data_IF_008199043184
#
_entry.id   IF_008199043184
#
_cell.length_a   1.000
_cell.length_b   1.000
_cell.length_c   1.000
_cell.angle_alpha   90.00
_cell.angle_beta   90.00
_cell.angle_gamma   90.00
#
_symmetry.space_group_name_H-M   'P 1'
#
loop_
_entity.id
_entity.type
_entity.pdbx_description
1 polymer ?
#
# COMPACT_ATOMS: atom_id res chain seq x y z
N UNK A 1 -5.23 11.39 -13.13
CA UNK A 1 -6.60 10.75 -13.37
C UNK A 1 -7.90 11.97 -12.87
N UNK A 2 -8.74 11.99 -13.10
CA UNK A 2 -9.99 12.06 -13.03
C UNK A 2 -10.35 11.85 -11.94
N UNK A 3 -11.37 12.81 -11.49
CA UNK A 3 -11.91 12.18 -9.94
C UNK A 3 -12.90 11.34 -10.22
N UNK A 4 -13.66 11.69 -11.02
CA UNK A 4 -14.90 10.71 -11.54
C UNK A 4 -14.79 9.24 -11.79
N UNK A 5 -13.29 8.50 -12.55
CA UNK A 5 -12.67 7.82 -12.89
C UNK A 5 -11.90 7.07 -11.39
N UNK A 6 -11.86 7.98 -10.45
CA UNK A 6 -11.01 7.44 -9.01
C UNK A 6 -12.77 7.18 -8.46
N UNK A 7 -13.28 7.99 -8.21
CA UNK A 7 -14.76 7.37 -7.50
C UNK A 7 -15.22 5.97 -8.52
N UNK A 8 -15.44 5.96 -9.16
CA UNK A 8 -16.03 4.56 -10.03
C UNK A 8 -15.13 3.27 -9.18
N UNK A 9 -13.76 3.34 -9.65
CA UNK A 9 -12.55 2.80 -8.70
C UNK A 9 -13.10 2.41 -7.45
N UNK A 10 -13.06 3.51 -6.91
CA UNK A 10 -13.11 3.27 -5.24
C UNK A 10 -14.71 2.43 -5.37
N UNK A 11 -15.58 2.74 -5.80
CA UNK A 11 -16.64 2.09 -5.69
C UNK A 11 -16.63 0.38 -5.85
N UNK A 12 -15.27 0.12 -7.06
CA UNK A 12 -15.09 -1.37 -6.78
C UNK A 12 -14.10 -1.77 -6.49
N UNK A 13 -13.33 -1.28 -5.42
CA UNK A 13 -12.66 -2.16 -4.41
C UNK A 13 -13.65 -2.02 -2.84
N UNK A 14 -14.59 -1.25 -3.26
CA UNK A 14 -15.17 -1.02 -1.41
C UNK A 14 -16.16 -2.46 -1.99
N UNK A 15 -16.81 -2.62 -3.56
CA UNK A 15 -17.17 -4.27 -3.54
C UNK A 15 -16.29 -5.12 -3.30
N UNK A 16 -15.12 -5.34 -3.53
CA UNK A 16 -14.21 -6.68 -3.39
C UNK A 16 -13.64 -6.66 -1.65
N UNK A 17 -14.78 -6.16 -0.72
CA UNK A 17 -14.45 -6.19 0.58
C UNK A 17 -15.67 -7.47 0.92
N UNK A 18 -17.05 -7.26 0.27
CA UNK A 18 -17.77 -8.20 0.48
C UNK A 18 -17.22 -10.09 0.55
N UNK A 19 -16.48 -9.94 -0.58
CA UNK A 19 -16.00 -11.28 -0.76
C UNK A 19 -14.30 -10.77 -1.15
N UNK A 20 -13.49 -10.91 0.28
CA UNK A 20 -12.25 -10.55 -0.37
C UNK A 20 -10.70 -11.44 -0.90
N UNK A 21 -10.10 -10.36 -1.87
CA UNK A 21 -9.52 -11.32 -2.99
C UNK A 21 -8.44 -10.43 -3.23
N UNK A 22 -7.72 -9.60 -2.10
CA UNK A 22 -7.20 -7.84 -2.49
C UNK A 22 -5.71 -8.64 -2.13
N UNK A 23 -5.22 -10.26 -1.57
CA UNK A 23 -3.74 -10.58 -1.72
C UNK A 23 -4.18 -11.97 -2.10
N UNK A 24 -2.94 -12.58 -2.70
CA UNK A 24 -2.61 -14.14 -3.41
C UNK A 24 -3.52 -15.25 -2.19
N UNK A 25 -3.61 -14.64 -1.28
CA UNK A 25 -4.56 -15.99 0.31
C UNK A 25 -5.91 -16.44 -0.53
N UNK A 26 -6.60 -15.06 -1.27
CA UNK A 26 -7.88 -15.15 -1.89
C UNK A 26 -8.56 -15.40 -0.59
N UNK A 27 -9.02 -15.28 0.33
CA UNK A 27 -9.90 -15.81 1.60
C UNK A 27 -11.25 -16.01 1.82
N UNK A 28 -12.08 -14.64 0.53
CA UNK A 28 -13.15 -14.75 0.32
C UNK A 28 -13.92 -14.61 1.44
N UNK A 29 -13.47 -13.99 2.75
CA UNK A 29 -13.85 -13.24 3.65
C UNK A 29 -14.86 -11.82 3.32
N UNK A 30 -15.94 -11.70 3.69
CA UNK A 30 -16.92 -10.78 4.20
C UNK A 30 -16.20 -9.67 4.82
N UNK A 31 -15.84 -8.84 4.59
CA UNK A 31 -15.33 -7.63 6.00
C UNK A 31 -16.30 -6.77 5.87
N UNK A 32 -16.81 -6.69 4.96
CA UNK A 32 -18.43 -5.68 5.42
C UNK A 32 -19.54 -6.39 6.58
N UNK A 33 -19.75 -7.38 6.86
CA UNK A 33 -20.36 -7.92 8.04
C UNK A 33 -19.15 -8.05 9.34
N UNK A 34 -17.56 -8.39 8.71
CA UNK A 34 -16.95 -7.92 10.09
C UNK A 34 -16.26 -9.60 10.38
N UNK A 35 -16.28 -10.24 9.08
CA UNK A 35 -15.33 -11.17 8.95
C UNK A 35 -13.74 -10.93 8.83
N UNK A 36 -13.25 -11.78 9.76
CA UNK A 36 -11.36 -11.34 9.61
C UNK A 36 -10.86 -12.39 8.84
N UNK A 37 -9.97 -11.91 8.03
CA UNK A 37 -9.36 -12.81 7.35
C UNK A 37 -7.58 -12.92 7.83
N UNK A 38 -6.93 -14.03 7.27
CA UNK A 38 -5.55 -14.15 7.77
C UNK A 38 -4.63 -12.68 8.05
N UNK A 39 -5.20 -11.34 7.55
CA UNK A 39 -4.21 -10.45 7.46
C UNK A 39 -5.08 -9.83 8.99
N UNK A 40 -6.35 -9.80 9.51
CA UNK A 40 -6.97 -9.26 10.03
C UNK A 40 -7.64 -7.88 10.10
N UNK A 41 -7.37 -7.38 8.75
CA UNK A 41 -7.92 -6.05 8.32
C UNK A 41 -9.64 -6.36 8.23
N UNK A 42 -9.94 -5.14 8.89
CA UNK A 42 -11.42 -5.07 8.88
C UNK A 42 -11.98 -4.20 7.24
N UNK A 43 -13.12 -3.18 7.56
CA UNK A 43 -13.90 -2.21 6.84
C UNK A 43 -13.32 -1.52 7.22
N UNK A 44 -13.25 -0.92 8.07
CA UNK A 44 -12.53 0.66 8.15
C UNK A 44 -10.92 0.74 8.43
N UNK A 45 -9.95 1.33 7.68
CA UNK A 45 -8.68 1.70 7.38
C UNK A 45 -8.47 1.15 9.21
N UNK A 46 -7.31 1.14 10.10
CA UNK A 46 -6.28 0.51 11.17
C UNK A 46 -4.88 1.34 10.84
N UNK A 47 -4.54 2.81 11.50
CA UNK A 47 -3.84 3.21 11.11
C UNK A 47 -2.70 3.61 12.28
N UNK A 48 -1.47 2.89 12.27
CA UNK A 48 -0.83 2.65 13.45
C UNK A 48 -0.14 4.52 13.51
N UNK A 49 0.22 5.25 12.97
CA UNK A 49 0.87 6.72 12.37
C UNK A 49 0.95 7.03 10.83
N UNK A 50 0.66 8.44 10.72
CA UNK A 50 1.01 9.03 9.73
C UNK A 50 2.16 10.76 10.24
N UNK A 51 2.92 10.63 9.74
CA UNK A 51 3.54 11.44 9.99
C UNK A 51 5.02 11.84 8.83
N UNK A 52 5.88 13.08 8.70
CA UNK A 52 6.93 13.38 7.89
C UNK A 52 8.30 12.09 7.93
N UNK A 53 8.26 11.25 7.16
CA UNK A 53 9.96 10.34 7.40
C UNK A 53 10.65 10.18 6.64
N UNK A 54 11.74 10.19 7.20
CA UNK A 54 13.01 10.82 6.51
C UNK A 54 14.15 9.60 6.26
N UNK A 55 13.98 7.98 6.86
CA UNK A 55 14.26 7.31 6.91
C UNK A 55 14.05 6.27 5.73
N UNK A 56 13.29 5.94 4.45
CA UNK A 56 13.05 5.62 3.01
C UNK A 56 14.37 6.37 2.05
N UNK A 57 14.16 5.38 1.24
CA UNK A 57 15.09 5.70 0.01
C UNK A 57 15.41 6.82 -0.42
N UNK A 58 16.76 7.12 -0.38
CA UNK A 58 17.46 8.61 -1.52
C UNK A 58 16.02 9.01 -2.21
N UNK A 59 15.46 8.55 -3.26
CA UNK A 59 14.99 8.43 -4.18
C UNK A 59 12.95 9.18 -3.96
N UNK A 60 12.98 8.73 -2.64
CA UNK A 60 11.27 8.74 -2.17
C UNK A 60 11.39 9.58 -0.79
N UNK A 61 12.44 9.69 -0.17
CA UNK A 61 12.72 10.61 1.62
C UNK A 61 12.82 12.19 0.86
N UNK A 62 14.25 12.02 0.03
CA UNK A 62 14.82 13.01 0.02
C UNK A 62 15.13 13.80 1.19
N UNK A 63 15.12 15.14 0.85
CA UNK A 63 15.63 16.22 1.45
C UNK A 63 14.07 16.69 2.46
N UNK A 64 12.79 16.60 2.49
CA UNK A 64 11.66 16.90 2.40
C UNK A 64 11.03 16.22 3.39
N UNK A 65 11.45 14.71 3.17
CA UNK A 65 11.18 13.11 3.64
C UNK A 65 9.53 12.50 2.86
N UNK A 66 9.26 11.75 3.21
CA UNK A 66 7.95 10.97 2.74
C UNK A 66 7.10 10.92 3.82
N UNK A 67 6.15 11.41 3.24
CA UNK A 67 4.61 11.38 4.07
C UNK A 67 4.30 10.48 4.07
N UNK A 68 4.02 9.55 5.35
CA UNK A 68 4.47 8.03 5.69
C UNK A 68 2.62 7.66 6.45
N UNK A 69 2.45 6.80 6.05
CA UNK A 69 0.94 6.24 6.73
C UNK A 69 1.38 4.45 6.45
N UNK A 70 1.38 4.45 8.11
CA UNK A 70 1.49 3.10 8.31
C UNK A 70 0.00 2.38 8.81
N UNK A 71 -0.30 1.08 7.89
CA UNK A 71 -1.34 0.44 8.09
C UNK A 71 -0.93 -0.61 9.02
N UNK A 72 -1.62 -0.60 10.01
CA UNK A 72 -1.91 -2.19 10.60
C UNK A 72 -1.89 -3.24 10.00
N UNK A 73 -1.88 -4.43 10.61
CA UNK A 73 -2.02 -5.75 9.72
C UNK A 73 -1.40 -6.30 8.63
N UNK A 74 -1.11 -7.47 8.67
CA UNK A 74 -0.43 -7.62 6.97
C UNK A 74 -1.27 -9.05 6.63
N UNK A 75 -1.07 -8.95 4.67
CA UNK A 75 -1.02 -10.38 4.43
C UNK A 75 0.12 -11.83 4.56
N UNK A 76 0.95 -11.07 5.47
CA UNK A 76 1.97 -12.40 5.48
C UNK A 76 2.36 -12.08 7.12
N UNK A 77 3.37 -13.47 7.83
CA UNK A 77 3.30 -13.03 9.04
C UNK A 77 5.09 -13.14 9.09
N UNK A 78 5.81 -12.45 8.99
CA UNK A 78 7.50 -12.80 8.84
C UNK A 78 7.97 -13.05 10.13
N UNK A 79 8.73 -14.10 10.48
CA UNK A 79 9.59 -13.97 12.10
C UNK A 79 10.12 -12.54 12.20
N UNK A 80 11.03 -12.43 11.07
CA UNK A 80 11.60 -11.04 11.25
C UNK A 80 11.54 -9.88 10.89
N UNK A 81 9.80 -9.63 10.87
CA UNK A 81 8.90 -8.19 11.04
C UNK A 81 9.60 -7.14 11.58
N UNK A 82 10.76 -5.88 10.84
CA UNK A 82 10.41 -4.68 11.77
C UNK A 82 9.36 -4.00 12.32
N UNK A 83 8.40 -4.48 11.65
CA UNK A 83 7.07 -3.75 11.83
C UNK A 83 6.03 -4.42 12.36
N UNK A 84 6.44 -5.42 13.71
CA UNK A 84 5.88 -6.64 14.39
C UNK A 84 4.31 -6.21 14.53
N UNK A 85 4.60 -4.87 16.04
CA UNK A 85 3.80 -4.82 16.80
C UNK A 85 2.68 -3.86 15.50
N UNK A 86 2.89 -3.37 14.61
CA UNK A 86 1.91 -2.54 13.50
C UNK A 86 0.78 -3.88 12.90
N UNK A 87 2.13 -4.83 12.13
CA UNK A 87 1.79 -6.03 11.17
C UNK A 87 0.74 -6.93 11.65
N UNK A 88 1.26 -7.40 13.14
CA UNK A 88 0.48 -8.62 13.76
C UNK A 88 0.01 -8.57 14.81
N UNK A 89 -0.25 -6.82 15.66
CA UNK A 89 -0.62 -7.01 16.98
C UNK A 89 -1.94 -5.83 16.55
N UNK A 90 -2.14 -6.01 15.67
CA UNK A 90 -2.98 -4.31 15.19
C UNK A 90 -2.69 -3.00 16.10
N UNK A 91 -1.95 -2.46 16.24
CA UNK A 91 -1.47 -1.07 16.97
C UNK A 91 -1.80 -0.04 16.32
N UNK A 92 -3.05 0.65 16.28
CA UNK A 92 -3.27 2.13 15.98
C UNK A 92 -4.67 2.03 16.11
N UNK A 93 -5.33 3.52 15.17
CA UNK A 93 -6.57 3.78 15.63
C UNK A 93 -7.39 3.34 14.24
N UNK A 94 -8.62 3.01 14.18
CA UNK A 94 -9.26 2.93 13.21
C UNK A 94 -9.90 4.82 13.24
N UNK A 95 -10.42 5.07 12.09
CA UNK A 95 -10.18 6.36 11.25
C UNK A 95 -11.12 5.85 9.97
N UNK A 96 -12.33 6.92 9.59
CA UNK A 96 -12.56 7.26 8.15
C UNK A 96 -11.95 7.15 6.89
N UNK A 97 -11.88 6.73 5.58
CA UNK A 97 -11.78 7.26 4.00
C UNK A 97 -11.49 9.14 4.45
N UNK A 98 -11.56 9.90 4.94
CA UNK A 98 -12.17 11.31 4.87
C UNK A 98 -10.98 11.66 5.63
N UNK A 99 -11.39 10.94 7.29
CA UNK A 99 -10.30 11.68 7.96
C UNK A 99 -8.44 11.03 7.64
N UNK A 100 -8.77 9.93 7.24
CA UNK A 100 -7.10 9.85 6.58
C UNK A 100 -6.83 10.68 5.02
N UNK A 101 -8.09 10.71 4.44
CA UNK A 101 -7.64 12.21 3.57
C UNK A 101 -7.18 13.35 3.37
N UNK A 102 -7.74 13.80 5.14
CA UNK A 102 -7.63 15.22 5.72
C UNK A 102 -5.88 14.74 6.22
N UNK A 103 -5.52 14.01 6.58
CA UNK A 103 -4.01 13.68 6.82
C UNK A 103 -3.16 13.69 5.73
N UNK A 104 -3.33 13.22 4.76
CA UNK A 104 -2.58 13.51 3.89
C UNK A 104 -2.40 14.65 3.15
N UNK A 105 -3.68 15.81 3.15
CA UNK A 105 -3.41 17.04 3.21
C UNK A 105 -2.87 17.77 3.86
N UNK A 106 -2.68 17.09 5.16
CA UNK A 106 -1.77 17.98 5.96
C UNK A 106 -0.30 17.51 5.74
N UNK A 107 0.45 15.74 5.34
CA UNK A 107 1.60 15.84 4.94
C UNK A 107 1.96 16.71 3.72
N UNK A 108 1.14 17.12 2.98
CA UNK A 108 1.09 17.80 1.72
C UNK A 108 1.93 19.69 2.22
N UNK A 109 0.95 20.04 3.19
CA UNK A 109 1.01 21.40 3.96
C UNK A 109 2.23 21.50 4.44
N UNK A 110 2.65 20.54 4.87
CA UNK A 110 3.85 20.23 5.36
C UNK A 110 5.35 20.16 4.51
N UNK A 111 4.53 19.94 3.00
CA UNK A 111 5.77 19.98 2.32
C UNK A 111 6.45 18.43 1.67
N UNK A 112 5.84 17.89 2.42
CA UNK A 112 6.59 16.14 1.76
C UNK A 112 6.43 16.02 0.28
N UNK A 113 7.41 15.30 -0.11
CA UNK A 113 7.94 15.02 -1.15
C UNK A 113 6.54 13.86 -2.07
N UNK A 114 5.84 13.04 -1.39
CA UNK A 114 5.30 12.17 -2.00
C UNK A 114 4.13 11.55 -0.27
N UNK A 115 3.03 10.99 -1.04
CA UNK A 115 2.63 10.22 0.40
C UNK A 115 2.97 9.20 0.26
N UNK A 116 3.44 8.33 1.50
CA UNK A 116 3.77 6.73 0.89
C UNK A 116 3.05 5.67 2.34
N UNK A 117 2.00 4.78 1.71
CA UNK A 117 1.30 3.90 2.27
C UNK A 117 1.88 2.81 2.90
N UNK A 118 2.68 2.23 3.76
CA UNK A 118 3.13 1.47 4.61
C UNK A 118 2.41 -0.01 4.30
N UNK A 119 2.48 -0.97 4.34
CA UNK A 119 1.62 -2.29 4.45
C UNK A 119 0.04 -2.08 3.91
N UNK A 120 0.07 -1.60 2.52
CA UNK A 120 -0.79 -1.22 1.82
C UNK A 120 -2.32 -2.29 1.79
N UNK A 121 -1.59 -3.29 1.57
CA UNK A 121 -2.32 -4.47 0.69
C UNK A 121 -3.76 -4.82 1.24
N UNK A 122 -3.87 -5.08 2.11
CA UNK A 122 -4.72 -5.58 3.10
C UNK A 122 -5.90 -4.10 3.26
N UNK A 123 -5.53 -2.83 2.61
CA UNK A 123 -6.18 -1.22 3.01
C UNK A 123 -6.41 -1.14 1.41
N UNK A 124 -5.99 -1.18 0.48
CA UNK A 124 -6.30 -1.06 -1.11
C UNK A 124 -7.20 -0.24 -1.20
N UNK A 125 -8.61 -0.83 -0.54
CA UNK A 125 -9.67 0.26 -0.61
C UNK A 125 -10.19 1.63 0.04
N UNK A 126 -9.56 1.62 1.10
CA UNK A 126 -9.01 2.37 2.05
C UNK A 126 -8.13 3.27 1.90
N UNK A 127 -6.69 3.21 1.20
CA UNK A 127 -6.13 3.64 0.79
C UNK A 127 -6.26 4.90 -0.92
N UNK A 128 -7.13 4.24 -1.73
CA UNK A 128 -7.94 4.70 -2.88
C UNK A 128 -9.34 5.72 -2.66
N UNK A 129 -10.10 5.50 -1.06
CA UNK A 129 -10.62 6.68 -0.72
C UNK A 129 -10.25 6.95 0.19
N UNK A 130 -9.05 7.59 0.47
CA UNK A 130 -8.26 8.88 1.05
C UNK A 130 -7.83 9.26 0.15
N UNK A 131 -7.31 8.80 -0.90
CA UNK A 131 -6.72 9.43 -1.98
C UNK A 131 -7.75 10.37 -2.82
N UNK A 132 -8.80 9.47 -2.80
CA UNK A 132 -10.10 9.96 -3.65
C UNK A 132 -10.42 11.71 -2.99
N UNK A 133 -10.73 11.36 -1.13
CA UNK A 133 -11.23 12.13 -0.70
C UNK A 133 -10.36 13.46 -0.59
N UNK A 134 -8.73 13.05 -0.60
CA UNK A 134 -7.92 14.49 -0.61
C UNK A 134 -7.65 15.57 -2.29
N UNK A 135 -7.92 14.31 -3.11
CA UNK A 135 -7.83 14.88 -4.54
C UNK A 135 -9.01 15.90 -4.47
N UNK A 136 -10.13 15.56 -4.28
CA UNK A 136 -11.62 16.47 -4.25
C UNK A 136 -11.26 17.84 -3.91
N UNK A 137 -10.19 17.48 -2.65
CA UNK A 137 -9.86 18.81 -2.03
C UNK A 137 -8.63 19.41 -2.61
N UNK A 138 -7.73 18.79 -3.53
CA UNK A 138 -6.94 19.34 -4.19
C UNK A 138 -5.55 18.92 -4.33
N UNK A 139 -5.66 18.26 -3.48
CA UNK A 139 -3.91 16.83 -3.48
C UNK A 139 -3.40 16.35 -4.45
N UNK A 140 -2.28 17.29 -4.76
CA UNK A 140 -1.45 16.78 -5.70
C UNK A 140 -0.28 15.85 -5.35
N UNK A 141 0.36 15.89 -4.11
CA UNK A 141 1.25 15.17 -4.41
C UNK A 141 1.53 13.20 -4.98
N UNK A 142 2.27 12.81 -5.21
CA UNK A 142 2.56 11.09 -5.43
C UNK A 142 2.50 10.67 -4.62
N UNK A 143 1.61 9.49 -5.41
CA UNK A 143 1.46 8.09 -4.03
C UNK A 143 2.14 7.12 -4.22
N UNK A 144 2.88 6.84 -3.37
CA UNK A 144 3.83 5.50 -3.11
C UNK A 144 3.20 4.62 -2.38
N UNK A 145 3.47 3.99 -3.26
CA UNK A 145 3.15 1.76 -2.36
C UNK A 145 3.79 1.48 -2.19
N UNK A 146 4.13 1.10 -0.92
CA UNK A 146 5.16 0.16 -0.06
C UNK A 146 4.50 -0.76 0.57
N UNK A 147 5.08 -2.05 -0.04
CA UNK A 147 4.48 -3.37 0.41
C UNK A 147 5.53 -4.71 0.51
N UNK A 148 4.81 -6.18 1.08
CA UNK A 148 5.84 -6.53 0.76
C UNK A 148 6.04 -7.53 -0.91
N UNK A 149 5.22 -7.08 -1.75
CA UNK A 149 4.89 -7.76 -2.64
C UNK A 149 4.44 -8.88 -2.73
N UNK A 150 3.69 -9.24 -2.37
CA UNK A 150 2.66 -10.53 -2.16
C UNK A 150 1.48 -9.92 -2.47
N UNK A 151 1.25 -9.23 -3.62
CA UNK A 151 -0.13 -8.27 -3.96
C UNK A 151 -0.61 -9.16 -4.92
N UNK A 152 -2.23 -9.26 -5.02
CA UNK A 152 -2.93 -9.98 -6.26
C UNK A 152 -2.98 -8.97 -7.12
N UNK A 153 -3.22 -9.65 -8.77
CA UNK A 153 -2.94 -9.07 -9.72
C UNK A 153 -4.52 -8.04 -9.71
N UNK A 154 -5.87 -8.38 -8.99
CA UNK A 154 -7.01 -7.61 -9.11
C UNK A 154 -6.80 -6.71 -8.33
N UNK A 155 -6.03 -6.87 -7.59
CA UNK A 155 -5.69 -5.29 -6.73
C UNK A 155 -4.65 -4.79 -7.14
N UNK A 156 -4.10 -5.00 -7.88
CA UNK A 156 -2.92 -4.03 -8.36
C UNK A 156 -3.63 -3.26 -9.69
N UNK A 157 -4.59 -3.77 -10.45
CA UNK A 157 -5.51 -3.57 -11.30
C UNK A 157 -6.35 -2.06 -10.63
N UNK A 158 -6.79 -2.90 -9.93
CA UNK A 158 -7.54 -1.02 -8.64
C UNK A 158 -6.41 -0.05 -8.29
N UNK A 159 -5.15 -0.32 -8.54
CA UNK A 159 -4.22 1.21 -8.26
C UNK A 159 -3.54 1.51 -9.42
N UNK A 160 -3.66 1.27 -10.78
CA UNK A 160 -3.60 2.02 -11.75
C UNK A 160 -3.36 3.19 -12.40
N UNK A 161 -3.23 3.99 -12.14
CA UNK A 161 -2.68 5.78 -12.20
C UNK A 161 -3.52 6.22 -11.10
N UNK A 162 -3.44 5.58 -10.04
CA UNK A 162 -3.56 5.83 -8.78
C UNK A 162 -2.65 6.04 -7.61
N UNK A 163 -1.63 5.01 -8.09
CA UNK A 163 -0.49 4.97 -7.50
C UNK A 163 0.67 5.40 -8.33
N UNK A 164 1.45 6.12 -8.30
CA UNK A 164 2.68 6.94 -9.40
C UNK A 164 4.06 5.74 -8.93
N UNK A 165 4.46 5.29 -7.53
CA UNK A 165 5.65 5.12 -7.28
C UNK A 165 5.02 3.22 -6.78
N UNK A 166 5.85 1.96 -7.32
CA UNK A 166 5.93 0.68 -6.40
C UNK A 166 7.01 0.58 -5.81
N UNK A 167 7.09 0.34 -4.15
CA UNK A 167 8.59 -0.20 -3.59
C UNK A 167 7.53 -1.34 -3.28
N UNK A 168 8.09 -2.27 -4.05
CA UNK A 168 7.57 -3.99 -3.54
C UNK A 168 9.18 -4.99 -2.94
N UNK A 169 8.80 -5.26 -1.84
CA UNK A 169 10.47 -5.99 -1.45
C UNK A 169 10.22 -7.28 -2.32
N UNK A 170 11.26 -8.00 -2.11
CA UNK A 170 11.77 -9.18 -3.30
C UNK A 170 12.28 -10.13 -1.54
N UNK A 171 11.75 -10.66 -0.83
CA UNK A 171 11.99 -11.63 0.11
C UNK A 171 12.66 -12.51 -0.04
N UNK A 172 11.71 -13.19 -1.13
CA UNK A 172 12.31 -14.20 -1.39
C UNK A 172 11.49 -15.33 -2.82
N UNK A 173 12.98 -16.12 -3.02
CA UNK A 173 13.07 -16.94 -4.33
C UNK A 173 12.63 -18.45 -4.06
N UNK A 174 12.85 -18.73 -2.60
CA UNK A 174 12.63 -20.31 -2.63
C UNK A 174 10.92 -20.17 -1.67
N UNK A 175 10.15 -21.23 -2.30
CA UNK A 175 9.08 -21.59 -1.72
C UNK A 175 9.18 -22.08 -0.14
N UNK A 176 10.52 -22.61 0.24
CA UNK A 176 10.25 -23.26 1.51
C UNK A 176 10.79 -22.01 2.36
N UNK A 177 11.23 -21.33 2.25
CA UNK A 177 11.78 -20.05 2.83
C UNK A 177 10.95 -18.96 3.39
N UNK A 178 10.27 -18.96 2.06
CA UNK A 178 9.02 -18.39 1.93
C UNK A 178 7.86 -18.56 2.84
N UNK A 179 7.36 -20.12 2.91
CA UNK A 179 6.80 -20.77 4.16
C UNK A 179 7.10 -20.72 5.06
N UNK A 180 8.32 -21.01 5.65
CA UNK A 180 8.97 -21.41 6.99
C UNK A 180 8.82 -19.80 7.85
N UNK A 181 9.35 -18.85 6.88
CA UNK A 181 9.56 -17.55 7.71
C UNK A 181 8.48 -16.39 7.55
N UNK A 182 7.40 -16.53 6.84
CA UNK A 182 6.54 -15.59 6.71
C UNK A 182 5.09 -16.18 6.24
N UNK A 183 5.31 -18.06 5.65
CA UNK A 183 3.70 -18.54 5.76
C UNK A 183 3.32 -17.98 4.79
N UNK A 184 3.71 -17.63 3.88
CA UNK A 184 3.47 -17.80 2.36
C UNK A 184 4.60 -18.76 1.11
N UNK A 185 4.17 -19.87 1.01
CA UNK A 185 4.80 -20.94 0.32
C UNK A 185 5.03 -20.49 -0.78
N UNK A 186 3.71 -20.29 -1.50
CA UNK A 186 3.44 -19.67 -3.08
C UNK A 186 4.10 -17.82 -3.30
N UNK A 187 4.80 -17.41 -2.30
CA UNK A 187 5.83 -16.08 -2.65
C UNK A 187 6.06 -15.49 -3.40
N UNK A 188 6.87 -16.25 -4.05
CA UNK A 188 7.89 -16.23 -5.36
C UNK A 188 7.06 -16.12 -6.61
N UNK A 189 6.41 -16.84 -7.11
CA UNK A 189 5.38 -16.85 -7.92
C UNK A 189 4.57 -15.32 -7.79
N UNK A 190 4.23 -15.37 -6.99
CA UNK A 190 3.04 -13.63 -6.87
C UNK A 190 3.93 -12.86 -6.70
N UNK A 191 5.02 -12.59 -5.81
CA UNK A 191 6.05 -11.26 -6.21
C UNK A 191 6.50 -11.24 -7.63
N UNK A 192 6.65 -12.31 -8.26
CA UNK A 192 7.35 -11.77 -9.46
C UNK A 192 5.93 -11.22 -10.92
N UNK A 193 4.97 -11.38 -10.30
CA UNK A 193 3.65 -11.23 -11.20
C UNK A 193 3.66 -9.76 -10.64
N UNK A 194 3.45 -10.35 -9.51
CA UNK A 194 3.09 -8.70 -9.05
C UNK A 194 4.13 -7.18 -9.29
N UNK A 195 5.25 -7.57 -8.86
CA UNK A 195 6.50 -6.72 -10.03
C UNK A 195 6.28 -6.51 -11.34
N UNK A 196 5.97 -7.68 -11.86
CA UNK A 196 6.22 -6.78 -13.31
C UNK A 196 4.74 -6.42 -14.18
N UNK A 197 3.55 -6.67 -13.39
CA UNK A 197 1.94 -5.78 -13.15
C UNK A 197 2.41 -4.39 -12.86
N UNK A 198 2.67 -4.06 -11.49
CA UNK A 198 3.60 -2.64 -11.17
C UNK A 198 4.41 -2.23 -12.38
N UNK A 199 5.53 -2.98 -13.19
CA UNK A 199 5.88 -2.38 -13.77
C UNK A 199 5.40 -2.14 -15.05
N UNK A 200 4.42 -2.74 -15.62
CA UNK A 200 3.71 -2.40 -16.43
C UNK A 200 3.05 -1.02 -16.51
N UNK A 201 2.13 -1.10 -15.27
CA UNK A 201 1.89 0.38 -15.22
C UNK A 201 2.40 1.56 -15.07
N UNK A 202 3.67 1.77 -14.34
CA UNK A 202 4.50 3.08 -13.69
C UNK A 202 5.78 3.05 -14.38
N UNK A 203 5.94 1.86 -15.32
CA UNK A 203 7.94 1.77 -15.81
C UNK A 203 8.37 2.05 -15.11
N UNK A 204 9.72 1.85 -15.38
CA UNK A 204 11.15 2.46 -14.71
C UNK A 204 11.22 3.60 -13.98
N UNK A 205 11.69 3.36 -12.44
CA UNK A 205 11.90 5.15 -11.82
C UNK A 205 12.11 5.99 -12.58
N UNK A 206 11.48 7.02 -12.65
CA UNK A 206 12.02 8.22 -12.94
C UNK A 206 13.28 8.50 -12.33
N UNK A 207 14.14 9.56 -13.41
CA UNK A 207 15.34 10.32 -12.91
C UNK A 207 14.68 11.80 -12.76
N UNK A 208 14.98 12.65 -11.73
CA UNK A 208 14.83 13.71 -11.96
C UNK A 208 15.43 14.67 -11.13
N UNK A 209 15.46 16.24 -11.60
CA UNK A 209 15.74 17.17 -10.46
C UNK A 209 16.19 16.61 -8.84
N UNK A 210 17.00 16.92 -8.46
CA UNK A 210 17.58 16.64 -7.33
C UNK A 210 17.73 15.42 -6.64
N UNK A 211 17.21 14.64 -7.73
CA UNK A 211 17.09 13.25 -7.18
C UNK A 211 15.75 12.54 -6.95
N UNK A 212 15.10 13.17 -6.79
CA UNK A 212 13.43 12.81 -6.03
C UNK A 212 12.66 11.74 -7.39
N UNK A 213 12.04 10.78 -7.18
CA UNK A 213 11.25 10.00 -7.49
C UNK A 213 9.96 10.58 -7.93
N UNK A 214 9.20 10.46 -9.09
CA UNK A 214 7.87 10.52 -8.64
C UNK A 214 7.19 9.60 -9.71
N UNK A 215 7.63 8.76 -10.24
CA UNK A 215 6.76 7.17 -10.44
C UNK A 215 8.09 6.55 -11.36
N UNK A 216 7.30 5.43 -11.14
CA UNK A 216 8.51 4.02 -11.60
C UNK A 216 8.27 2.68 -10.40
N UNK A 217 9.08 1.98 -10.94
CA UNK A 217 9.16 1.01 -9.63
C UNK A 217 10.65 0.82 -9.18
N UNK A 218 10.59 0.37 -7.62
CA UNK A 218 12.38 0.79 -7.02
C UNK A 218 11.75 -0.73 -5.93
N UNK A 219 12.61 -1.39 -6.45
CA UNK A 219 12.93 -2.99 -6.04
C UNK A 219 13.51 -2.93 -3.90
N UNK A 220 12.99 -3.66 -3.31
CA UNK A 220 13.45 -3.78 -2.10
C UNK A 220 14.17 -4.89 -1.61
N UNK A 221 15.59 -5.41 -1.65
CA UNK A 221 16.08 -7.28 -1.45
C UNK A 221 16.03 -6.32 0.57
N UNK A 222 15.45 -7.78 1.01
CA UNK A 222 15.62 -7.91 2.39
C UNK A 222 15.43 -9.52 3.08
#
# INVERSE_FOLDING_TARGET
MEVAVLRERHGKAVGALGRCRLCPRVCGVNRRVGEPGFCGAGLSPRVAAVSVHHGEEPPISGSRGSGTVFFSHCNMKCIFCQNYPISQLGVGVEMSTEELGERLLRLERKGAHNVNFVTPTPHVPQLIGAVLSAREQGFALPVVYNSNGYDSLEALALLEGVVDIYLPDVKYVSPRLAGDASSTHDYPGHNAAAISEMFRQVGPLSAWEDAIANKGVLLQEI
#
